data_IF_820358695950
#
_entry.id   IF_820358695950
#
_cell.length_a   1.000
_cell.length_b   1.000
_cell.length_c   1.000
_cell.angle_alpha   90.00
_cell.angle_beta   90.00
_cell.angle_gamma   90.00
#
_symmetry.space_group_name_H-M   'P 1'
#
loop_
_entity.id
_entity.type
_entity.pdbx_description
1 polymer ?
#
# COMPACT_ATOMS: atom_id res chain seq x y z
N UNK A 1 25.36 -9.24 22.85
CA UNK A 1 24.78 -9.54 22.96
C UNK A 1 23.14 -9.32 23.43
N UNK A 2 22.38 -8.45 22.88
CA UNK A 2 20.76 -8.62 23.48
C UNK A 2 19.51 -8.41 23.10
N UNK A 3 18.92 -8.95 23.93
CA UNK A 3 17.63 -10.03 23.06
C UNK A 3 16.96 -8.74 22.90
N UNK A 4 16.52 -8.68 21.96
CA UNK A 4 14.67 -7.97 21.58
C UNK A 4 13.76 -8.44 21.38
N UNK A 5 12.70 -8.14 21.78
CA UNK A 5 11.33 -8.64 21.76
C UNK A 5 10.61 -7.85 20.67
N UNK A 6 9.86 -8.45 19.79
CA UNK A 6 8.85 -8.03 18.69
C UNK A 6 7.80 -8.67 18.86
N UNK A 7 6.82 -7.58 19.63
CA UNK A 7 5.06 -8.42 19.65
C UNK A 7 4.40 -8.58 18.68
N UNK A 8 3.55 -9.87 19.03
CA UNK A 8 2.83 -9.99 18.14
C UNK A 8 2.49 -8.87 16.86
N UNK A 9 1.52 -7.91 18.24
CA UNK A 9 0.83 -6.86 17.27
C UNK A 9 1.80 -5.77 16.70
N UNK A 10 3.09 -5.83 16.84
CA UNK A 10 4.03 -5.15 16.20
C UNK A 10 4.11 -5.79 14.60
N UNK A 11 4.72 -6.76 14.66
CA UNK A 11 4.17 -7.75 13.52
C UNK A 11 3.10 -7.67 12.81
N UNK A 12 1.62 -7.89 13.13
CA UNK A 12 0.45 -7.68 12.61
C UNK A 12 0.67 -6.19 11.95
N UNK A 13 1.02 -5.11 12.67
CA UNK A 13 0.80 -3.69 12.68
C UNK A 13 2.04 -3.58 11.29
N UNK A 14 3.09 -4.27 11.03
CA UNK A 14 3.97 -4.07 10.21
C UNK A 14 3.48 -4.98 8.86
N UNK A 15 2.83 -5.78 8.87
CA UNK A 15 1.80 -6.51 7.46
C UNK A 15 0.99 -5.49 7.12
N UNK A 16 0.49 -4.55 8.22
CA UNK A 16 -1.03 -3.99 7.66
C UNK A 16 -0.43 -2.37 7.29
N UNK A 17 0.73 -1.90 6.99
CA UNK A 17 0.51 -0.71 7.20
C UNK A 17 1.27 -0.13 5.76
N UNK A 18 1.43 -0.95 4.77
CA UNK A 18 1.73 -0.53 3.44
C UNK A 18 0.28 -0.36 2.72
N UNK A 19 -0.19 -1.59 2.97
CA UNK A 19 -1.91 -1.72 2.53
C UNK A 19 -2.67 -0.37 3.17
N UNK A 20 -2.63 -0.20 4.37
CA UNK A 20 -3.39 1.04 5.43
C UNK A 20 -3.20 2.31 4.86
N UNK A 21 -1.75 3.04 4.52
CA UNK A 21 -1.66 4.15 4.27
C UNK A 21 -1.49 3.97 2.99
N UNK A 22 -1.35 2.68 1.82
CA UNK A 22 -1.83 3.27 0.26
C UNK A 22 -3.33 3.55 -0.08
N UNK A 23 -4.23 2.67 1.42
CA UNK A 23 -6.02 3.04 1.13
C UNK A 23 -5.89 4.29 1.52
N UNK A 24 -5.52 5.19 2.26
CA UNK A 24 -5.29 6.51 2.71
C UNK A 24 -4.78 7.08 1.83
N UNK A 25 -3.34 7.01 1.34
CA UNK A 25 -3.43 8.03 0.46
C UNK A 25 -4.01 8.11 -0.85
N UNK A 26 -4.70 6.83 -1.35
CA UNK A 26 -5.71 6.72 -2.28
C UNK A 26 -7.31 7.36 -2.32
N UNK A 27 -7.74 7.38 -1.14
CA UNK A 27 -8.99 7.83 -0.74
C UNK A 27 -8.70 9.47 -0.53
N UNK A 28 -7.27 9.98 0.11
CA UNK A 28 -7.31 11.83 -0.10
C UNK A 28 -6.08 11.65 -0.87
N UNK A 29 -6.69 12.11 -2.68
CA UNK A 29 -5.41 12.46 -3.40
C UNK A 29 -4.29 13.14 -3.36
N UNK A 30 -5.18 14.25 -2.70
CA UNK A 30 -3.63 14.97 -1.87
C UNK A 30 -2.19 14.31 -1.35
N UNK A 31 -2.80 13.53 -0.65
CA UNK A 31 -1.96 12.49 0.22
C UNK A 31 -0.90 11.51 -0.47
N UNK A 32 -1.31 11.34 -1.84
CA UNK A 32 -0.69 10.08 -2.72
C UNK A 32 0.67 10.72 -3.19
N UNK A 33 1.20 12.23 -3.27
CA UNK A 33 2.72 12.71 -3.45
C UNK A 33 3.60 12.71 -2.51
N UNK A 34 3.17 12.54 -1.20
CA UNK A 34 3.59 12.54 -0.19
C UNK A 34 3.76 11.45 -0.23
N UNK A 35 2.28 10.21 -0.06
CA UNK A 35 2.82 8.48 0.09
C UNK A 35 3.40 7.93 -1.11
N UNK A 36 4.06 8.35 -2.01
CA UNK A 36 5.05 8.13 -2.98
C UNK A 36 6.38 8.08 -2.23
N UNK A 37 6.77 9.23 -1.90
CA UNK A 37 8.34 8.92 -1.50
C UNK A 37 8.17 8.16 -0.28
N UNK A 38 7.28 8.89 0.81
CA UNK A 38 7.29 7.79 2.13
C UNK A 38 7.25 5.99 2.00
N UNK A 39 6.22 5.64 0.78
CA UNK A 39 6.19 3.94 0.37
C UNK A 39 7.25 3.49 0.22
N UNK A 40 8.76 4.10 -0.37
CA UNK A 40 9.26 3.45 -0.30
C UNK A 40 10.20 3.16 0.80
N UNK A 41 10.60 4.27 1.81
CA UNK A 41 10.79 3.91 3.24
C UNK A 41 9.98 2.36 3.97
N UNK A 42 8.59 2.83 3.48
CA UNK A 42 7.97 2.00 4.39
C UNK A 42 8.42 0.01 3.90
N UNK A 43 7.92 0.33 2.68
CA UNK A 43 8.68 -1.12 1.62
C UNK A 43 9.82 -1.50 1.76
N UNK A 44 10.72 -0.53 2.08
CA UNK A 44 11.89 -1.31 2.25
C UNK A 44 12.00 -1.85 3.78
N UNK A 45 11.44 -1.42 4.79
CA UNK A 45 11.49 -1.84 6.34
C UNK A 45 10.91 -2.52 6.18
N UNK A 46 9.75 -3.19 5.54
CA UNK A 46 8.63 -4.42 5.39
C UNK A 46 9.51 -5.47 4.78
N UNK A 47 10.08 -4.86 3.75
CA UNK A 47 10.35 -5.89 2.91
C UNK A 47 11.79 -7.00 3.74
N UNK A 48 12.82 -6.20 4.24
CA UNK A 48 13.35 -6.59 5.75
C UNK A 48 13.41 -6.85 6.84
N UNK A 49 12.16 -6.88 6.72
CA UNK A 49 11.40 -7.60 8.21
C UNK A 49 11.77 -8.96 8.60
N UNK A 50 12.14 -9.30 9.61
CA UNK A 50 12.25 -10.82 9.76
C UNK A 50 11.53 -11.88 9.67
N UNK A 51 10.93 -11.31 10.25
CA UNK A 51 9.20 -12.43 10.31
C UNK A 51 8.62 -11.90 8.60
N UNK A 52 9.01 -13.58 7.84
CA UNK A 52 8.43 -13.91 6.53
C UNK A 52 6.93 -13.63 6.10
N UNK A 53 6.13 -14.36 7.24
CA UNK A 53 4.69 -14.17 6.85
C UNK A 53 4.19 -11.92 6.62
N UNK A 54 4.78 -11.10 7.69
CA UNK A 54 4.98 -9.49 7.79
C UNK A 54 5.34 -9.45 6.30
N UNK A 55 6.28 -9.82 5.48
CA UNK A 55 6.72 -9.40 3.98
C UNK A 55 5.81 -10.09 2.69
N UNK A 56 5.06 -11.12 3.40
CA UNK A 56 3.97 -11.94 2.22
C UNK A 56 2.69 -11.07 2.38
N UNK A 57 3.06 -10.27 2.98
CA UNK A 57 1.80 -9.10 2.71
C UNK A 57 2.15 -7.26 1.77
N UNK A 58 3.33 -7.48 1.77
CA UNK A 58 3.88 -6.56 1.24
C UNK A 58 3.54 -6.69 -0.26
N UNK A 59 4.13 -7.32 -0.81
CA UNK A 59 4.24 -7.71 -1.97
C UNK A 59 3.04 -7.50 -2.87
N UNK A 60 1.84 -8.20 -2.88
CA UNK A 60 0.31 -7.79 -3.49
C UNK A 60 -0.18 -6.60 -3.22
N UNK A 61 0.21 -5.52 -1.69
CA UNK A 61 -0.04 -4.40 -1.71
C UNK A 61 0.90 -3.37 -2.59
N UNK A 62 2.04 -3.73 -2.72
CA UNK A 62 2.85 -2.83 -3.37
C UNK A 62 2.48 -3.02 -5.13
N UNK A 63 2.37 -3.91 -5.58
CA UNK A 63 1.79 -4.66 -6.95
C UNK A 63 0.72 -3.46 -7.15
N UNK A 64 -0.37 -3.34 -6.13
CA UNK A 64 -1.77 -2.92 -6.56
C UNK A 64 -1.12 -0.98 -6.65
N UNK A 65 -0.29 -0.35 -5.44
CA UNK A 65 -0.16 0.75 -5.51
C UNK A 65 0.33 1.17 -6.47
N UNK A 66 1.64 -0.07 -6.53
CA UNK A 66 2.47 1.16 -8.00
C UNK A 66 2.04 0.90 -9.00
N UNK A 67 1.30 -0.07 -9.29
CA UNK A 67 0.32 -0.65 -10.25
C UNK A 67 -0.65 0.54 -10.67
N UNK A 68 -1.56 0.96 -9.80
CA UNK A 68 -2.08 2.05 -9.76
C UNK A 68 -1.34 3.31 -10.21
N UNK A 69 -0.31 3.91 -9.34
CA UNK A 69 0.69 4.88 -10.10
C UNK A 69 1.28 4.52 -11.25
N UNK A 70 1.77 3.62 -11.55
CA UNK A 70 2.39 3.99 -13.05
C UNK A 70 1.77 3.78 -14.03
N UNK A 71 0.05 3.43 -13.86
CA UNK A 71 -1.01 3.43 -14.55
C UNK A 71 -1.42 4.76 -15.28
N UNK A 72 -1.08 5.87 -13.62
CA UNK A 72 -2.06 6.95 -14.23
C UNK A 72 -0.61 7.63 -14.88
N UNK A 73 0.26 7.31 -14.54
CA UNK A 73 1.74 8.12 -15.50
C UNK A 73 1.08 7.54 -16.87
N UNK A 74 1.26 6.48 -17.55
CA UNK A 74 0.46 6.35 -18.77
C UNK A 74 -0.65 7.32 -19.25
N UNK A 75 -1.68 7.24 -18.26
CA UNK A 75 -3.03 7.86 -18.50
C UNK A 75 -2.97 9.28 -18.61
N UNK A 76 -1.61 9.66 -18.01
CA UNK A 76 -1.72 11.41 -18.27
C UNK A 76 -0.95 11.43 -19.81
N UNK A 77 -0.20 10.84 -20.39
CA UNK A 77 0.57 10.87 -21.31
C UNK A 77 -0.79 10.96 -22.81
N UNK A 78 -2.03 10.41 -22.45
CA UNK A 78 -2.87 10.59 -23.19
C UNK A 78 -4.17 11.50 -22.43
N UNK A 79 -3.88 12.20 -21.88
CA UNK A 79 -5.12 12.57 -20.73
C UNK A 79 -5.77 12.97 -22.21
N UNK A 80 -5.33 14.30 -23.02
CA UNK A 80 -6.30 15.17 -24.07
C UNK A 80 -6.98 14.20 -25.06
N UNK A 81 -6.81 12.86 -25.31
CA UNK A 81 -7.31 11.85 -26.05
C UNK A 81 -8.71 11.54 -25.10
N UNK A 82 -8.26 11.17 -23.61
CA UNK A 82 -9.15 10.31 -23.07
C UNK A 82 -9.92 11.20 -22.05
N UNK A 83 -9.56 12.55 -22.19
CA UNK A 83 -10.58 13.79 -21.74
C UNK A 83 -11.45 13.87 -22.59
N UNK A 84 -11.45 14.03 -23.25
CA UNK A 84 -12.45 14.13 -24.75
C UNK A 84 -13.31 13.19 -24.49
N UNK A 85 -12.97 11.82 -24.80
CA UNK A 85 -13.65 10.53 -24.75
C UNK A 85 -14.60 10.42 -23.58
N UNK A 86 -14.04 10.98 -22.09
CA UNK A 86 -14.47 10.90 -20.70
C UNK A 86 -15.35 11.99 -20.46
N UNK A 87 -15.63 13.08 -21.54
CA UNK A 87 -16.22 14.30 -21.33
C UNK A 87 -15.76 15.33 -20.33
N UNK A 88 -14.87 15.44 -20.65
CA UNK A 88 -14.04 16.51 -20.29
C UNK A 88 -12.51 16.58 -19.00
N UNK A 89 -11.50 16.87 -18.87
CA UNK A 89 -11.02 16.34 -17.54
C UNK A 89 -11.21 16.45 -16.44
N UNK A 90 -12.03 16.79 -15.64
CA UNK A 90 -12.71 16.46 -14.41
C UNK A 90 -13.37 14.85 -14.00
N UNK A 91 -14.28 14.72 -15.13
CA UNK A 91 -14.68 13.34 -15.69
C UNK A 91 -13.62 12.46 -15.32
N UNK A 92 -12.74 12.86 -16.19
CA UNK A 92 -11.36 11.94 -16.50
C UNK A 92 -10.95 11.43 -15.10
N UNK A 93 -10.75 12.84 -14.24
CA UNK A 93 -9.82 12.40 -13.20
C UNK A 93 -10.64 11.61 -11.77
N UNK A 94 -12.54 12.19 -11.65
CA UNK A 94 -12.84 11.35 -11.06
C UNK A 94 -13.57 10.19 -11.08
N UNK A 95 -13.16 9.46 -12.83
CA UNK A 95 -12.91 8.00 -13.11
C UNK A 95 -11.29 7.40 -12.79
N UNK A 96 -10.58 7.82 -12.94
CA UNK A 96 -9.17 7.54 -12.22
C UNK A 96 -9.22 7.24 -11.06
N UNK A 97 -9.80 8.00 -10.24
CA UNK A 97 -10.32 8.16 -9.04
C UNK A 97 -10.83 6.98 -7.91
N UNK A 98 -11.88 6.74 -8.50
CA UNK A 98 -13.25 6.00 -8.43
C UNK A 98 -12.42 4.41 -8.84
N UNK A 99 -11.78 4.19 -9.82
CA UNK A 99 -10.86 2.97 -9.91
C UNK A 99 -10.02 2.86 -9.22
N UNK A 100 -9.08 3.65 -9.05
CA UNK A 100 -7.72 3.38 -7.88
C UNK A 100 -8.82 3.42 -6.09
N UNK A 101 -9.51 4.10 -5.93
CA UNK A 101 -10.30 3.60 -4.97
C UNK A 101 -10.56 1.87 -4.78
N UNK A 102 -11.59 1.29 -5.95
CA UNK A 102 -12.12 -0.20 -6.54
C UNK A 102 -11.34 -0.85 -6.36
N UNK A 103 -9.68 -0.70 -6.82
CA UNK A 103 -8.46 -1.48 -7.27
C UNK A 103 -7.73 -1.67 -5.79
N UNK A 104 -7.65 -0.70 -5.02
CA UNK A 104 -6.76 -0.66 -3.84
C UNK A 104 -7.00 -0.75 -2.62
N UNK A 105 -8.25 -0.03 -2.10
CA UNK A 105 -9.02 -0.40 -1.05
C UNK A 105 -9.93 -1.48 -0.76
N UNK A 106 -10.75 -1.89 -1.46
CA UNK A 106 -11.34 -3.11 -0.88
C UNK A 106 -10.56 -4.71 -0.43
N UNK A 107 -9.16 -4.40 -1.63
CA UNK A 107 -8.44 -5.37 -1.11
C UNK A 107 -6.84 -5.23 -0.01
N UNK A 108 -6.73 -3.95 0.21
CA UNK A 108 -6.20 -3.50 1.28
C UNK A 108 -6.77 -3.79 2.35
N UNK A 109 -8.54 -3.89 2.47
CA UNK A 109 -9.49 -4.05 3.79
C UNK A 109 -9.01 -5.68 3.89
N UNK A 110 -9.63 -6.23 2.73
CA UNK A 110 -9.44 -7.75 2.77
C UNK A 110 -8.09 -8.23 3.26
N UNK A 111 -6.55 -7.59 2.90
CA UNK A 111 -5.34 -7.53 3.54
C UNK A 111 -5.16 -7.50 5.05
N UNK A 112 -5.79 -6.56 5.66
CA UNK A 112 -5.98 -6.29 6.64
C UNK A 112 -6.31 -7.05 8.04
N UNK A 113 -7.87 -7.11 7.08
CA UNK A 113 -8.61 -8.27 8.39
C UNK A 113 -7.77 -9.53 8.16
N UNK A 114 -7.71 -9.96 7.11
CA UNK A 114 -6.72 -11.14 7.17
C UNK A 114 -5.41 -11.22 8.02
N UNK A 115 -4.97 -9.96 7.88
CA UNK A 115 -3.72 -10.13 8.92
C UNK A 115 -3.78 -9.80 10.19
N UNK A 116 -5.52 -9.42 11.02
CA UNK A 116 -5.72 -9.73 12.42
C UNK A 116 -6.28 -11.09 12.64
N UNK A 117 -6.23 -12.06 11.74
CA UNK A 117 -6.87 -13.48 11.91
C UNK A 117 -5.62 -14.55 11.78
N UNK A 118 -4.50 -13.83 11.27
CA UNK A 118 -3.43 -14.63 11.82
C UNK A 118 -2.58 -15.10 13.21
N UNK A 119 -2.41 -15.97 13.28
CA UNK A 119 -1.70 -16.53 14.48
C UNK A 119 -0.44 -15.77 15.02
N UNK A 120 0.01 -14.37 15.23
CA UNK A 120 0.99 -14.06 15.70
C UNK A 120 1.38 -14.37 17.13
N UNK A 121 3.11 -14.37 16.53
CA UNK A 121 3.93 -14.98 18.09
C UNK A 121 4.65 -13.88 18.48
N UNK A 122 5.44 -13.49 19.50
CA UNK A 122 5.97 -13.25 20.09
C UNK A 122 7.48 -13.78 19.08
N UNK A 123 8.65 -12.94 18.93
CA UNK A 123 9.69 -12.97 18.08
C UNK A 123 10.97 -12.39 18.40
N UNK A 124 12.00 -13.43 19.47
CA UNK A 124 12.83 -13.29 20.10
C UNK A 124 14.25 -12.32 18.63
N UNK A 125 14.91 -11.79 18.96
CA UNK A 125 16.13 -11.62 17.88
C UNK A 125 17.09 -11.22 19.06
N UNK A 126 18.01 -11.87 18.29
CA UNK A 126 19.59 -11.45 18.97
C UNK A 126 20.30 -10.33 17.88
N UNK A 127 20.53 -9.17 18.78
CA UNK A 127 20.65 -7.92 18.13
C UNK A 127 22.42 -7.74 18.73
N UNK A 128 23.74 -7.50 18.25
CA UNK A 128 24.92 -7.63 18.56
C UNK A 128 25.27 -6.20 19.56
#
# INVERSE_FOLDING_TARGET
>A
MTTSIISAKQQMRSAQAFAFFSSIAVVIPVLIFIWIAASIFVYAAVANHPNQRVRDYLIPAGYRFYGLVGTIVVIYNFSSQLAKWAGGYWSLAIIIWIAGILIVVPLAIRDIMRAEREPWQEMQLETE
#
